data_IF_535547661799
#
_entry.id   IF_535547661799
#
_cell.length_a   1.000
_cell.length_b   1.000
_cell.length_c   1.000
_cell.angle_alpha   90.00
_cell.angle_beta   90.00
_cell.angle_gamma   90.00
#
_symmetry.space_group_name_H-M   'P 1'
#
loop_
_entity.id
_entity.type
_entity.pdbx_description
1 polymer ?
#
# COMPACT_ATOMS: atom_id res chain seq x y z
N UNK A 1 0.64 88.29 -20.75
CA UNK A 1 0.54 87.37 -19.33
C UNK A 1 -0.38 86.70 -19.19
N UNK A 2 -0.80 85.35 -19.14
CA UNK A 2 -1.91 84.72 -19.24
C UNK A 2 -1.97 84.09 -17.96
N UNK A 3 -2.73 84.74 -17.14
CA UNK A 3 -3.22 83.81 -15.97
C UNK A 3 -3.79 82.39 -15.92
N UNK A 4 -3.06 81.52 -15.47
CA UNK A 4 -3.23 79.72 -15.18
C UNK A 4 -3.99 80.06 -13.87
N UNK A 5 -5.01 80.06 -13.73
CA UNK A 5 -6.27 79.45 -12.50
C UNK A 5 -5.58 77.98 -12.21
N UNK A 6 -4.66 78.09 -11.41
CA UNK A 6 -4.87 76.57 -10.65
C UNK A 6 -5.23 76.05 -10.22
N UNK A 7 -6.46 75.20 -10.28
CA UNK A 7 -7.64 74.96 -9.58
C UNK A 7 -7.18 74.25 -8.15
N UNK A 8 -7.89 74.03 -7.17
CA UNK A 8 -7.44 73.58 -5.99
C UNK A 8 -8.27 72.34 -5.86
N UNK A 9 -7.64 71.23 -6.28
CA UNK A 9 -8.07 70.20 -6.25
C UNK A 9 -7.84 69.44 -5.48
N UNK A 10 -7.63 69.92 -3.65
CA UNK A 10 -7.17 69.27 -2.82
C UNK A 10 -8.31 68.43 -1.86
N UNK A 11 -9.29 69.22 -1.92
CA UNK A 11 -10.52 68.50 -1.79
C UNK A 11 -11.41 66.97 -2.14
N UNK A 12 -10.95 67.03 -3.55
CA UNK A 12 -11.35 66.10 -4.35
C UNK A 12 -10.79 64.86 -4.11
N UNK A 13 -9.00 65.04 -3.80
CA UNK A 13 -8.15 64.38 -4.51
C UNK A 13 -7.82 63.55 -3.00
N UNK A 14 -8.36 64.06 -1.58
CA UNK A 14 -8.76 63.41 -0.15
C UNK A 14 -9.56 62.26 -0.36
N UNK A 15 -10.83 62.89 -1.06
CA UNK A 15 -11.64 61.63 -1.33
C UNK A 15 -11.47 60.35 -2.12
N UNK A 16 -11.19 60.76 -3.32
CA UNK A 16 -10.68 59.80 -3.76
C UNK A 16 -9.41 58.53 -3.57
N UNK A 17 -8.53 59.39 -3.05
CA UNK A 17 -7.57 58.54 -1.97
C UNK A 17 -8.19 57.66 -0.71
N UNK A 18 -8.75 58.30 -0.07
CA UNK A 18 -9.91 57.18 0.74
C UNK A 18 -10.85 56.31 0.21
N UNK A 19 -11.38 56.61 -1.02
CA UNK A 19 -12.07 55.56 -1.57
C UNK A 19 -11.15 54.49 -2.72
N UNK A 20 -10.00 55.09 -2.20
CA UNK A 20 -8.88 53.99 -2.83
C UNK A 20 -8.28 52.88 -2.26
N UNK A 21 -8.08 53.52 -0.96
CA UNK A 21 -7.35 53.02 0.44
C UNK A 21 -8.56 52.04 0.96
N UNK A 22 -10.00 52.19 0.99
CA UNK A 22 -11.52 51.36 1.02
C UNK A 22 -11.50 50.11 0.29
N UNK A 23 -10.58 50.56 -1.29
CA UNK A 23 -11.07 49.45 -1.99
C UNK A 23 -9.59 48.57 -1.51
N UNK A 24 -8.33 49.25 -1.33
CA UNK A 24 -7.29 48.74 -1.44
C UNK A 24 -7.39 47.74 -0.19
N UNK A 25 -8.24 48.00 0.85
CA UNK A 25 -8.16 47.83 2.34
C UNK A 25 -9.08 46.63 1.89
N UNK A 26 -10.22 46.15 1.19
CA UNK A 26 -11.06 44.93 0.75
C UNK A 26 -10.40 44.26 0.27
N UNK A 27 -9.95 44.37 -0.93
CA UNK A 27 -8.78 43.43 -1.40
C UNK A 27 -7.83 42.65 -0.75
N UNK A 28 -7.35 44.04 -0.15
CA UNK A 28 -6.44 42.97 0.91
C UNK A 28 -6.48 42.04 2.17
N UNK A 29 -8.49 42.36 2.55
CA UNK A 29 -8.63 41.48 3.47
C UNK A 29 -9.27 40.46 2.81
N UNK A 30 -9.55 40.59 1.48
CA UNK A 30 -9.95 39.26 0.82
C UNK A 30 -8.87 38.40 0.79
N UNK A 31 -7.94 38.77 -0.25
CA UNK A 31 -6.50 38.05 -0.37
C UNK A 31 -6.15 37.20 0.68
N UNK A 32 -6.02 38.03 2.24
CA UNK A 32 -5.82 37.36 3.37
C UNK A 32 -6.93 36.16 3.64
N UNK A 33 -7.92 36.37 4.13
CA UNK A 33 -8.99 35.32 3.52
C UNK A 33 -8.55 33.61 2.90
N UNK A 34 -8.71 34.18 1.57
CA UNK A 34 -8.60 33.30 0.76
C UNK A 34 -7.22 32.78 0.55
N UNK A 35 -5.71 33.00 1.07
CA UNK A 35 -4.71 32.60 1.40
C UNK A 35 -4.60 31.88 2.87
N UNK A 36 -5.34 32.64 3.83
CA UNK A 36 -5.46 31.52 5.02
C UNK A 36 -6.40 30.42 4.79
N UNK A 37 -7.39 30.58 4.04
CA UNK A 37 -8.55 29.44 4.10
C UNK A 37 -7.50 27.86 3.04
N UNK A 38 -6.92 28.64 2.04
CA UNK A 38 -5.86 27.81 1.08
C UNK A 38 -5.41 26.84 1.78
N UNK A 39 -4.05 27.38 2.52
CA UNK A 39 -3.09 27.10 3.55
C UNK A 39 -3.78 25.91 4.48
N UNK A 40 -5.19 25.98 5.00
CA UNK A 40 -5.62 25.26 5.73
C UNK A 40 -6.38 24.27 5.19
N UNK A 41 -6.78 24.14 3.92
CA UNK A 41 -7.09 22.89 3.25
C UNK A 41 -6.03 21.82 2.70
N UNK A 42 -5.32 23.43 2.17
CA UNK A 42 -3.84 22.58 1.76
C UNK A 42 -2.95 21.49 2.82
N UNK A 43 -2.97 21.69 4.30
CA UNK A 43 -3.22 20.80 5.64
C UNK A 43 -3.94 19.71 5.55
N UNK A 44 -5.04 19.91 5.38
CA UNK A 44 -5.64 19.02 5.78
C UNK A 44 -5.73 17.60 4.75
N UNK A 45 -5.55 18.42 3.44
CA UNK A 45 -5.16 17.14 2.18
C UNK A 45 -4.21 16.60 2.65
N UNK A 46 -2.88 17.01 3.08
CA UNK A 46 -1.76 16.60 3.14
C UNK A 46 -1.97 15.84 4.19
N UNK A 47 -3.02 15.98 5.54
CA UNK A 47 -2.99 14.83 6.82
C UNK A 47 -3.71 13.81 6.08
N UNK A 48 -4.56 14.08 5.42
CA UNK A 48 -5.81 13.00 4.98
C UNK A 48 -4.82 12.17 4.46
N UNK A 49 -3.55 12.20 2.97
CA UNK A 49 -2.76 11.92 2.26
C UNK A 49 -2.40 10.93 3.16
N UNK A 50 -1.65 11.57 4.11
CA UNK A 50 -0.87 10.89 5.16
C UNK A 50 -1.39 9.88 6.25
N UNK A 51 -2.62 10.15 6.06
CA UNK A 51 -3.89 8.70 7.37
C UNK A 51 -3.68 7.70 6.29
N UNK A 52 -4.36 8.26 4.87
CA UNK A 52 -4.71 7.45 4.29
C UNK A 52 -3.24 5.99 3.56
N UNK A 53 -1.93 6.79 3.63
CA UNK A 53 -0.97 5.99 3.27
C UNK A 53 -0.46 5.16 4.67
N UNK A 54 -0.67 5.50 5.66
CA UNK A 54 -0.56 5.10 6.75
C UNK A 54 -1.14 3.59 7.32
N UNK A 55 -2.49 3.36 6.53
CA UNK A 55 -3.19 2.82 6.25
C UNK A 55 -2.91 1.67 5.54
N UNK A 56 -2.72 2.31 4.40
CA UNK A 56 -2.35 1.18 3.27
C UNK A 56 -1.15 0.53 3.47
N UNK A 57 0.09 1.48 4.70
CA UNK A 57 1.08 0.50 4.96
C UNK A 57 0.73 -0.50 6.27
N UNK A 58 0.05 -0.20 7.13
CA UNK A 58 -0.79 -1.14 7.76
C UNK A 58 -1.13 -2.79 7.14
N UNK A 59 -1.89 -2.38 5.70
CA UNK A 59 -2.65 -3.75 5.17
C UNK A 59 -1.41 -4.22 4.55
N UNK A 60 -0.15 -4.13 3.93
CA UNK A 60 1.29 -4.15 3.81
C UNK A 60 2.01 -5.26 5.70
N UNK A 61 2.02 -4.55 5.98
CA UNK A 61 2.41 -4.89 7.20
C UNK A 61 2.23 -6.16 7.30
N UNK A 62 -0.05 -6.37 7.82
CA UNK A 62 -0.54 -7.51 8.44
C UNK A 62 -0.34 -8.39 7.27
N UNK A 63 -0.65 -7.86 6.11
CA UNK A 63 0.10 -9.59 4.69
C UNK A 63 0.88 -9.89 5.33
N UNK A 64 2.37 -9.16 5.39
CA UNK A 64 3.27 -10.13 5.36
C UNK A 64 3.58 -10.58 6.72
N UNK A 65 2.96 -10.29 7.97
CA UNK A 65 2.72 -11.28 9.95
C UNK A 65 2.21 -11.90 9.14
N UNK A 66 0.96 -12.09 8.28
CA UNK A 66 0.54 -13.37 8.13
C UNK A 66 0.66 -14.26 6.95
N UNK A 67 1.63 -13.85 6.57
CA UNK A 67 2.34 -15.00 5.12
C UNK A 67 3.62 -15.50 6.22
N UNK A 68 3.99 -14.63 7.22
CA UNK A 68 5.21 -15.62 8.16
C UNK A 68 5.04 -16.40 9.09
N UNK A 69 3.34 -15.91 9.39
CA UNK A 69 2.58 -16.48 10.73
C UNK A 69 1.05 -17.01 10.47
N UNK A 70 0.82 -17.92 9.51
CA UNK A 70 -0.43 -17.99 8.68
C UNK A 70 -1.35 -18.29 9.98
N UNK A 71 -1.19 -18.70 11.32
CA UNK A 71 -1.41 -19.13 12.52
C UNK A 71 -2.76 -18.35 13.33
N UNK A 72 -2.06 -17.03 12.84
CA UNK A 72 -2.46 -15.56 13.43
C UNK A 72 -3.79 -15.31 13.13
N UNK A 73 -4.62 -16.06 11.47
CA UNK A 73 -5.83 -16.00 11.00
C UNK A 73 -6.51 -16.98 12.03
N UNK A 74 -7.59 -16.48 13.04
CA UNK A 74 -8.45 -17.01 13.29
C UNK A 74 -9.42 -17.67 12.65
N UNK A 75 -9.75 -19.30 12.78
CA UNK A 75 -10.64 -20.28 12.32
C UNK A 75 -12.24 -19.35 12.26
N UNK A 76 -12.80 -18.57 13.22
CA UNK A 76 -13.88 -18.25 12.97
C UNK A 76 -13.65 -16.07 13.80
N UNK A 77 -14.18 -15.40 13.10
CA UNK A 77 -14.46 -14.23 14.02
C UNK A 77 -13.18 -13.14 13.36
N UNK A 78 -12.68 -12.43 14.06
CA UNK A 78 -11.08 -11.85 13.80
C UNK A 78 -10.61 -11.87 15.33
N UNK A 79 -8.93 -11.38 14.53
CA UNK A 79 -8.43 -11.18 15.78
C UNK A 79 -7.60 -9.81 15.54
N UNK A 80 -7.29 -9.17 16.76
CA UNK A 80 -6.18 -8.29 16.46
C UNK A 80 -5.23 -8.22 16.55
N UNK A 81 -4.32 -7.75 15.26
CA UNK A 81 -2.93 -7.91 15.12
C UNK A 81 -2.17 -6.38 15.95
N UNK A 82 -2.99 -5.27 16.22
CA UNK A 82 -2.21 -3.62 16.19
C UNK A 82 -3.57 -3.07 17.22
N UNK A 83 -3.84 -2.55 17.85
CA UNK A 83 -4.57 -1.99 18.88
C UNK A 83 -4.02 -0.84 19.05
N UNK A 84 -4.63 0.63 18.68
CA UNK A 84 -4.16 1.76 18.67
C UNK A 84 -2.86 2.17 18.79
N UNK A 85 -1.85 1.72 18.12
CA UNK A 85 -0.46 1.41 18.23
C UNK A 85 -0.25 2.82 17.66
N UNK A 86 0.94 3.48 18.02
CA UNK A 86 1.52 4.75 17.46
C UNK A 86 1.96 4.72 16.10
N UNK A 87 1.92 5.10 15.04
CA UNK A 87 2.98 4.90 13.59
C UNK A 87 3.36 6.13 13.45
N UNK A 88 4.79 5.41 13.23
CA UNK A 88 5.90 6.00 13.26
C UNK A 88 6.40 6.39 11.52
N UNK A 89 7.44 7.67 12.18
CA UNK A 89 8.24 7.78 10.40
C UNK A 89 8.97 7.39 10.43
N UNK A 90 9.65 7.90 9.14
CA UNK A 90 10.98 6.46 8.90
C UNK A 90 12.41 7.11 9.85
N UNK A 91 12.21 8.16 10.46
CA UNK A 91 13.22 8.20 11.72
C UNK A 91 12.78 7.76 13.05
N UNK A 92 11.71 6.93 12.68
CA UNK A 92 11.25 6.32 14.22
C UNK A 92 10.16 6.80 15.57
N UNK A 93 10.07 8.26 15.12
CA UNK A 93 9.43 9.11 15.47
C UNK A 93 8.01 8.75 15.53
N UNK A 94 7.31 9.03 16.36
CA UNK A 94 6.15 9.32 16.34
C UNK A 94 5.44 10.28 15.67
N UNK A 95 4.35 9.86 14.53
CA UNK A 95 3.29 10.93 14.05
C UNK A 95 2.41 11.05 15.17
N UNK A 96 2.41 12.23 15.21
CA UNK A 96 1.12 13.01 16.41
C UNK A 96 -0.37 12.85 15.14
N UNK A 97 -1.29 12.98 16.53
CA UNK A 97 -2.68 13.01 15.69
C UNK A 97 -3.60 12.02 15.63
N UNK A 98 -2.81 10.56 15.65
CA UNK A 98 -3.91 9.45 14.91
C UNK A 98 -2.83 8.51 15.52
N UNK A 99 -3.67 6.98 15.51
CA UNK A 99 -3.00 6.11 15.81
C UNK A 99 -3.79 4.87 15.21
N UNK A 100 -3.05 3.60 14.85
CA UNK A 100 -3.22 2.79 14.01
C UNK A 100 -3.35 0.97 14.61
N UNK A 101 -4.91 0.90 14.56
CA UNK A 101 -5.61 -0.34 14.72
C UNK A 101 -5.73 -1.44 13.43
N UNK A 102 -5.38 -2.91 13.55
CA UNK A 102 -5.02 -3.94 12.67
C UNK A 102 -6.14 -5.17 12.59
N UNK A 103 -6.43 -5.46 12.40
CA UNK A 103 -7.73 -6.73 12.07
C UNK A 103 -7.46 -7.49 11.21
N UNK A 104 -7.37 -9.11 11.42
CA UNK A 104 -7.41 -9.66 10.27
C UNK A 104 -7.96 -10.88 10.78
N UNK A 105 -9.44 -11.59 10.07
CA UNK A 105 -10.37 -12.18 9.94
C UNK A 105 -10.24 -13.03 9.20
N UNK A 106 -10.96 -14.53 9.15
CA UNK A 106 -11.49 -15.28 7.90
C UNK A 106 -12.40 -14.40 7.11
N UNK A 107 -12.76 -14.50 5.71
CA UNK A 107 -13.64 -14.08 5.01
C UNK A 107 -14.23 -15.30 3.96
N UNK A 108 -15.34 -15.31 3.44
CA UNK A 108 -16.27 -15.72 2.37
C UNK A 108 -15.16 -15.32 1.09
N UNK A 109 -14.71 -16.03 -0.24
CA UNK A 109 -13.92 -15.43 -1.32
C UNK A 109 -15.32 -14.67 -1.37
N UNK A 110 -15.33 -13.11 -2.03
CA UNK A 110 -15.93 -12.26 -2.76
C UNK A 110 -16.34 -12.51 -4.47
N UNK A 111 -15.58 -13.59 -4.87
CA UNK A 111 -14.82 -13.63 -6.59
C UNK A 111 -15.47 -15.13 -6.56
N UNK A 112 -16.08 -15.70 -5.48
CA UNK A 112 -16.84 -16.88 -5.98
C UNK A 112 -15.63 -18.09 -6.49
N UNK A 113 -14.22 -18.02 -6.04
CA UNK A 113 -13.67 -18.92 -6.04
C UNK A 113 -13.46 -19.83 -5.03
N UNK A 114 -12.93 -21.26 -5.27
CA UNK A 114 -12.92 -22.16 -4.03
C UNK A 114 -11.52 -21.91 -3.13
N UNK A 115 -11.65 -21.66 -1.78
CA UNK A 115 -10.29 -20.95 -1.53
C UNK A 115 -10.82 -21.20 0.13
N UNK A 116 -9.36 -20.49 0.61
CA UNK A 116 -9.64 -20.05 2.01
C UNK A 116 -8.93 -18.33 1.92
N UNK A 117 -9.85 -17.67 2.17
CA UNK A 117 -9.36 -16.41 1.94
C UNK A 117 -9.62 -15.70 3.39
N UNK A 118 -8.72 -14.58 3.96
CA UNK A 118 -8.81 -13.41 5.13
C UNK A 118 -9.16 -12.33 4.32
N UNK A 119 -9.33 -11.46 5.19
CA UNK A 119 -9.42 -9.88 5.44
C UNK A 119 -8.65 -9.54 6.40
N UNK A 120 -8.42 -8.39 5.88
CA UNK A 120 -7.32 -7.24 6.67
C UNK A 120 -7.72 -6.49 6.65
N UNK A 121 -8.34 -5.64 7.72
CA UNK A 121 -8.47 -3.97 8.34
C UNK A 121 -7.82 -3.30 8.85
N UNK A 122 -6.71 -2.11 7.87
CA UNK A 122 -5.81 -1.13 8.61
C UNK A 122 -7.38 0.22 9.03
N UNK A 123 -6.89 0.45 10.13
CA UNK A 123 -8.29 1.23 10.53
C UNK A 123 -7.16 2.81 11.66
N UNK A 124 -7.55 3.90 11.01
CA UNK A 124 -6.71 4.67 11.54
C UNK A 124 -7.55 5.55 12.62
N UNK A 125 -7.43 5.86 13.53
CA UNK A 125 -7.64 6.34 14.31
C UNK A 125 -7.59 7.52 14.97
N UNK A 126 -8.38 9.10 15.05
CA UNK A 126 -8.08 10.66 15.21
C UNK A 126 -8.15 10.41 16.69
N UNK A 127 -7.02 11.62 17.04
CA UNK A 127 -6.83 11.66 18.82
C UNK A 127 -8.21 11.81 19.68
N UNK A 128 -9.45 11.51 19.26
CA UNK A 128 -10.40 11.44 19.85
C UNK A 128 -10.96 9.73 19.99
N UNK A 129 -10.08 9.33 19.13
CA UNK A 129 -10.26 7.44 18.71
C UNK A 129 -11.74 7.49 18.03
N UNK A 130 -11.87 8.07 17.33
CA UNK A 130 -12.61 8.08 16.04
C UNK A 130 -12.04 7.61 14.90
N UNK A 131 -12.87 6.33 14.11
CA UNK A 131 -12.15 5.45 13.09
C UNK A 131 -12.21 6.64 11.61
N UNK A 132 -10.99 7.64 11.57
CA UNK A 132 -11.57 8.49 10.30
C UNK A 132 -11.01 7.95 8.86
N UNK A 133 -9.94 6.65 9.11
CA UNK A 133 -9.79 6.31 7.50
C UNK A 133 -9.28 4.64 7.84
N UNK A 134 -10.60 3.71 7.24
CA UNK A 134 -10.71 2.29 7.13
C UNK A 134 -10.32 2.01 5.67
N UNK A 135 -9.19 0.76 5.72
CA UNK A 135 -9.00 0.29 4.21
C UNK A 135 -8.85 -1.19 4.40
N UNK A 136 -9.04 -2.14 3.78
CA UNK A 136 -9.81 -3.36 3.52
C UNK A 136 -8.77 -4.21 2.45
N UNK A 137 -7.92 -4.99 2.60
CA UNK A 137 -7.42 -6.00 1.60
C UNK A 137 -7.98 -7.36 2.14
N UNK A 138 -8.00 -8.20 1.11
CA UNK A 138 -8.72 -9.22 0.94
C UNK A 138 -7.16 -10.55 0.40
N UNK A 139 -6.69 -11.27 1.79
CA UNK A 139 -5.81 -12.31 1.31
C UNK A 139 -6.24 -13.75 0.64
N UNK A 140 -5.64 -14.42 0.02
CA UNK A 140 -5.89 -15.25 -0.69
C UNK A 140 -4.99 -16.66 -0.38
N UNK A 141 -5.31 -17.29 -0.03
CA UNK A 141 -4.28 -18.94 0.03
C UNK A 141 -3.58 -19.31 -1.20
N UNK A 142 -2.78 -19.09 -1.59
CA UNK A 142 -2.55 -20.10 -2.70
C UNK A 142 -1.89 -21.48 -2.61
N UNK A 143 -2.63 -22.25 -3.06
CA UNK A 143 -2.08 -23.91 -2.43
C UNK A 143 -0.89 -24.39 -3.14
N UNK A 144 -0.09 -25.35 -2.79
CA UNK A 144 0.77 -25.81 -3.25
C UNK A 144 0.69 -27.08 -4.22
N UNK A 145 -0.99 -27.52 -4.39
CA UNK A 145 -1.31 -28.31 -5.75
C UNK A 145 -1.42 -27.49 -6.70
N UNK A 146 -0.90 -26.38 -6.97
CA UNK A 146 -0.29 -25.64 -8.42
C UNK A 146 0.87 -26.01 -8.98
N UNK A 147 1.48 -27.02 -8.24
CA UNK A 147 2.74 -27.19 -8.79
C UNK A 147 2.79 -28.97 -9.48
N UNK A 148 3.38 -29.27 -9.90
CA UNK A 148 3.59 -30.55 -11.07
C UNK A 148 4.09 -31.17 -9.74
N UNK A 149 5.05 -30.72 -9.25
CA UNK A 149 6.18 -31.01 -8.41
C UNK A 149 6.57 -30.05 -7.33
N UNK A 150 6.61 -30.17 -6.02
CA UNK A 150 7.77 -29.15 -5.35
C UNK A 150 8.37 -29.90 -4.01
N UNK A 151 9.50 -29.98 -3.88
CA UNK A 151 10.33 -30.18 -3.09
C UNK A 151 11.46 -29.16 -2.27
N UNK A 152 11.70 -29.48 -1.00
CA UNK A 152 12.53 -28.88 -0.25
C UNK A 152 14.28 -29.35 -0.80
N UNK A 153 14.40 -30.83 -1.18
CA UNK A 153 15.51 -31.09 -1.48
C UNK A 153 15.44 -32.38 -2.63
N UNK A 154 15.95 -32.26 -3.23
CA UNK A 154 16.02 -33.33 -4.57
C UNK A 154 17.20 -34.31 -4.31
N UNK A 155 17.14 -35.61 -4.30
CA UNK A 155 18.55 -35.80 -4.07
C UNK A 155 18.83 -36.86 -5.78
N UNK A 156 19.87 -36.49 -5.93
CA UNK A 156 20.42 -37.07 -6.92
C UNK A 156 20.37 -37.95 -8.01
N UNK A 157 19.25 -39.16 -6.60
CA UNK A 157 18.98 -40.48 -7.86
C UNK A 157 17.21 -40.09 -8.06
N UNK A 158 16.84 -39.02 -8.26
CA UNK A 158 15.62 -38.65 -8.14
C UNK A 158 15.39 -37.60 -9.10
N UNK A 159 15.73 -37.47 -10.64
CA UNK A 159 15.51 -37.25 -11.99
C UNK A 159 14.78 -37.23 -12.49
N UNK A 160 14.21 -35.90 -13.52
CA UNK A 160 13.74 -35.77 -14.40
C UNK A 160 13.89 -36.86 -15.75
N UNK A 161 13.42 -38.05 -15.49
CA UNK A 161 14.55 -39.43 -16.51
C UNK A 161 13.36 -39.32 -18.01
N UNK A 162 14.36 -39.65 -19.23
CA UNK A 162 13.81 -39.73 -20.49
C UNK A 162 12.53 -40.05 -20.82
N UNK A 163 11.81 -39.09 -21.35
CA UNK A 163 10.72 -39.04 -22.26
C UNK A 163 9.63 -38.58 -20.77
N UNK A 164 10.04 -38.13 -19.64
CA UNK A 164 8.97 -37.26 -18.89
C UNK A 164 8.56 -36.32 -19.43
N UNK A 165 6.87 -35.95 -19.22
CA UNK A 165 6.59 -34.85 -19.68
C UNK A 165 5.65 -34.33 -18.38
N UNK A 166 5.83 -33.04 -18.11
CA UNK A 166 5.42 -32.33 -16.93
C UNK A 166 4.66 -31.26 -17.02
N UNK A 167 3.65 -31.62 -16.79
CA UNK A 167 2.39 -30.37 -17.30
C UNK A 167 1.89 -29.67 -16.12
N UNK A 168 2.75 -27.97 -15.42
CA UNK A 168 2.41 -27.37 -14.49
C UNK A 168 3.82 -27.45 -14.42
N UNK A 169 3.82 -25.79 -13.21
CA UNK A 169 4.96 -25.73 -12.67
C UNK A 169 5.77 -26.43 -11.52
N UNK A 170 7.30 -26.35 -11.69
CA UNK A 170 7.70 -26.88 -10.79
C UNK A 170 8.89 -26.70 -10.12
N UNK A 171 8.88 -26.84 -8.41
CA UNK A 171 9.76 -25.83 -7.92
C UNK A 171 10.78 -26.78 -7.01
N UNK A 172 12.06 -26.80 -6.90
CA UNK A 172 12.82 -27.16 -5.49
C UNK A 172 13.52 -26.19 -4.91
N UNK A 173 13.86 -25.90 -3.78
CA UNK A 173 15.02 -25.44 -2.71
C UNK A 173 16.50 -26.03 -3.10
N UNK A 174 16.35 -27.02 -3.39
CA UNK A 174 17.51 -28.06 -3.74
C UNK A 174 18.20 -27.94 -5.25
N UNK A 175 18.92 -29.00 -5.23
CA UNK A 175 19.46 -29.08 -7.04
C UNK A 175 18.21 -29.53 -7.88
N UNK A 176 17.93 -29.05 -8.96
CA UNK A 176 16.89 -29.21 -9.46
C UNK A 176 17.66 -30.56 -10.80
N UNK A 177 17.73 -31.77 -10.66
CA UNK A 177 18.34 -32.64 -11.69
C UNK A 177 17.52 -33.00 -12.94
N UNK A 178 18.09 -32.93 -14.07
CA UNK A 178 17.23 -33.12 -15.57
C UNK A 178 18.04 -34.20 -16.13
N UNK A 179 17.48 -34.66 -16.90
CA UNK A 179 17.65 -36.31 -17.70
C UNK A 179 18.49 -35.81 -18.98
N UNK A 180 19.66 -35.85 -18.95
CA UNK A 180 20.64 -35.41 -20.14
C UNK A 180 20.47 -36.77 -21.86
N UNK A 181 19.90 -37.68 -20.88
CA UNK A 181 19.70 -38.57 -22.39
C UNK A 181 18.29 -38.45 -22.87
N UNK A 182 18.51 -38.43 -24.45
CA UNK A 182 17.23 -38.61 -25.37
C UNK A 182 16.58 -39.77 -25.13
N UNK A 183 14.93 -39.42 -25.20
CA UNK A 183 14.62 -38.33 -24.90
C UNK A 183 14.77 -38.32 -24.13
N UNK A 184 14.94 -36.22 -23.95
CA UNK A 184 14.78 -35.21 -23.09
C UNK A 184 13.43 -35.23 -22.01
N UNK A 185 13.69 -35.04 -20.75
CA UNK A 185 12.20 -34.66 -20.46
C UNK A 185 11.81 -33.04 -20.49
N UNK A 186 10.64 -33.18 -20.53
CA UNK A 186 9.44 -31.64 -21.28
C UNK A 186 8.86 -31.26 -20.26
N UNK A 187 8.97 -29.97 -19.60
CA UNK A 187 8.10 -28.67 -19.16
C UNK A 187 7.46 -28.62 -19.83
N UNK A 188 6.24 -28.51 -19.49
CA UNK A 188 5.21 -27.60 -20.26
C UNK A 188 4.71 -26.19 -19.23
N UNK A 189 5.68 -25.71 -17.91
CA UNK A 189 5.44 -25.26 -17.26
C UNK A 189 6.62 -24.46 -16.49
N UNK A 190 6.73 -23.56 -15.79
CA UNK A 190 8.07 -22.76 -15.50
C UNK A 190 8.42 -23.83 -14.22
N UNK A 191 10.17 -24.08 -14.59
CA UNK A 191 10.84 -25.38 -14.13
C UNK A 191 11.72 -24.46 -13.06
N UNK A 192 11.90 -23.93 -11.60
CA UNK A 192 12.49 -23.29 -11.22
C UNK A 192 13.32 -24.23 -9.82
N UNK A 193 14.37 -23.51 -9.81
CA UNK A 193 15.33 -24.20 -8.27
C UNK A 193 15.69 -22.84 -7.56
N UNK A 194 15.95 -22.75 -6.17
CA UNK A 194 16.79 -21.74 -5.33
C UNK A 194 18.21 -21.93 -5.29
N UNK A 195 18.69 -23.32 -6.24
CA UNK A 195 19.92 -23.69 -6.19
C UNK A 195 20.15 -23.50 -7.64
N UNK A 196 20.94 -25.01 -8.24
CA UNK A 196 21.44 -25.00 -9.37
C UNK A 196 20.35 -26.27 -10.39
N UNK A 197 20.63 -26.09 -11.91
CA UNK A 197 19.71 -26.82 -12.30
C UNK A 197 20.91 -28.01 -12.93
N UNK A 198 21.02 -29.06 -12.65
CA UNK A 198 21.92 -30.19 -12.91
C UNK A 198 21.56 -30.96 -13.80
N UNK A 199 22.41 -31.16 -15.31
CA UNK A 199 22.27 -32.47 -16.17
C UNK A 199 22.92 -33.67 -15.83
N UNK A 200 22.12 -34.87 -15.76
CA UNK A 200 22.66 -36.19 -14.99
C UNK A 200 22.64 -37.13 -16.33
N UNK A 201 23.29 -37.90 -16.64
CA UNK A 201 23.17 -38.78 -17.36
C UNK A 201 22.37 -40.38 -16.65
N UNK A 202 21.00 -40.44 -17.26
CA UNK A 202 20.14 -41.56 -16.32
C UNK A 202 20.15 -42.31 -17.59
N UNK A 203 19.60 -43.80 -17.06
CA UNK A 203 19.50 -44.79 -18.41
C UNK A 203 18.42 -44.61 -18.64
#
# INVERSE_FOLDING_TARGET
>A
MRTQAIRNEQGLALFLVLLLMMVVASLATGAIMLSGNANLIGRYHAKEAEMRASADAGLEWARDTVNGTPALVPATGFTTLQNAQPVRDALGATIPGYTRSIFVGRSGGTTGQFGVYASVFSRIDDNAGRAVVVRRAELSQQSFAQFARFDDVTLSSVVFARGIQVFGPIHTNGVLYVGSTAPRPIFHGPATTASTINAVANG
#
